data_IF_005724056876
#
_entry.id   IF_005724056876
#
_cell.length_a   1.000
_cell.length_b   1.000
_cell.length_c   1.000
_cell.angle_alpha   90.00
_cell.angle_beta   90.00
_cell.angle_gamma   90.00
#
_symmetry.space_group_name_H-M   'P 1'
#
loop_
_entity.id
_entity.type
_entity.pdbx_description
1 polymer ?
#
# COMPACT_ATOMS: atom_id res chain seq x y z
N UNK A 1 -40.57 -5.09 -26.64
CA UNK A 1 -39.37 -5.90 -26.58
C UNK A 1 -38.14 -5.41 -25.26
N UNK A 2 -37.70 -5.80 -24.48
CA UNK A 2 -36.93 -4.86 -23.56
C UNK A 2 -35.78 -5.70 -23.42
N UNK A 3 -34.47 -5.31 -24.39
CA UNK A 3 -33.34 -6.05 -24.50
C UNK A 3 -32.20 -4.80 -24.39
N UNK A 4 -31.97 -4.19 -22.92
CA UNK A 4 -31.14 -3.47 -22.58
C UNK A 4 -29.64 -3.87 -23.48
N UNK A 5 -29.20 -2.73 -24.05
CA UNK A 5 -27.64 -2.85 -24.65
C UNK A 5 -26.99 -3.59 -23.17
N UNK A 6 -26.63 -4.86 -23.18
CA UNK A 6 -25.82 -4.69 -21.60
C UNK A 6 -24.11 -4.33 -22.37
N UNK A 7 -23.58 -3.77 -20.95
CA UNK A 7 -22.24 -3.12 -21.67
C UNK A 7 -21.31 -4.48 -21.07
N UNK A 8 -20.95 -4.70 -22.60
CA UNK A 8 -19.95 -6.23 -22.46
C UNK A 8 -18.47 -5.80 -21.90
N UNK A 9 -18.15 -4.26 -21.31
CA UNK A 9 -17.09 -4.61 -21.18
C UNK A 9 -17.43 -4.44 -19.49
N UNK A 10 -18.05 -4.40 -18.58
CA UNK A 10 -18.97 -4.23 -17.27
C UNK A 10 -18.89 -5.89 -17.03
N UNK A 11 -19.50 -6.38 -17.80
CA UNK A 11 -20.14 -7.66 -18.00
C UNK A 11 -18.53 -8.84 -17.64
N UNK A 12 -17.62 -8.51 -18.98
CA UNK A 12 -16.66 -8.77 -18.80
C UNK A 12 -15.60 -8.54 -17.56
N UNK A 13 -15.71 -7.28 -17.39
CA UNK A 13 -15.06 -7.41 -15.57
C UNK A 13 -16.08 -7.80 -14.41
N UNK A 14 -17.22 -8.35 -14.57
CA UNK A 14 -17.72 -8.77 -13.50
C UNK A 14 -17.56 -10.27 -13.38
N UNK A 15 -17.23 -10.99 -14.37
CA UNK A 15 -16.46 -12.30 -14.86
C UNK A 15 -15.24 -12.62 -14.40
N UNK A 16 -14.46 -11.49 -15.16
CA UNK A 16 -13.04 -12.02 -14.88
C UNK A 16 -11.83 -11.22 -13.63
N UNK A 17 -12.83 -10.09 -13.37
CA UNK A 17 -12.30 -9.03 -12.14
C UNK A 17 -11.90 -8.16 -13.69
N UNK A 18 -11.19 -6.94 -12.59
CA UNK A 18 -10.72 -5.84 -13.12
C UNK A 18 -9.03 -5.83 -13.11
N UNK A 19 -8.60 -5.84 -14.52
CA UNK A 19 -6.98 -6.41 -14.35
C UNK A 19 -6.62 -5.35 -13.89
N UNK A 20 -6.68 -3.79 -14.31
CA UNK A 20 -6.29 -2.54 -13.15
C UNK A 20 -5.98 -2.67 -11.73
N UNK A 21 -7.12 -3.27 -11.13
CA UNK A 21 -7.51 -3.16 -9.84
C UNK A 21 -6.00 -4.46 -9.25
N UNK A 22 -6.20 -5.36 -10.02
CA UNK A 22 -5.25 -6.80 -9.11
C UNK A 22 -4.06 -6.21 -9.71
N UNK A 23 -3.47 -5.06 -10.85
CA UNK A 23 -2.07 -4.73 -10.86
C UNK A 23 -2.00 -3.43 -10.15
N UNK A 24 -2.77 -3.02 -9.11
CA UNK A 24 -2.86 -1.68 -8.46
C UNK A 24 -2.55 -2.78 -6.84
N UNK A 25 -3.05 -3.68 -6.55
CA UNK A 25 -2.79 -4.66 -5.42
C UNK A 25 -1.72 -5.10 -5.89
N UNK A 26 -1.06 -5.70 -6.63
CA UNK A 26 0.46 -6.02 -6.90
C UNK A 26 1.07 -5.06 -6.62
N UNK A 27 0.87 -4.09 -7.02
CA UNK A 27 1.96 -2.82 -6.69
C UNK A 27 2.37 -2.33 -5.42
N UNK A 28 1.02 -2.30 -4.89
CA UNK A 28 0.89 -1.88 -3.51
C UNK A 28 1.06 -3.27 -2.59
N UNK A 29 1.12 -4.57 -2.72
CA UNK A 29 1.98 -5.30 -1.96
C UNK A 29 2.91 -5.73 -1.76
N UNK A 30 3.85 -5.30 -3.13
CA UNK A 30 5.04 -4.75 -3.58
C UNK A 30 5.66 -3.99 -2.83
N UNK A 31 5.33 -2.93 -2.63
CA UNK A 31 5.81 -2.27 -2.05
C UNK A 31 6.11 -1.62 -0.33
N UNK A 32 4.83 -2.76 0.00
CA UNK A 32 4.67 -2.73 1.60
C UNK A 32 5.95 -3.92 2.13
N UNK A 33 5.88 -5.01 0.88
CA UNK A 33 7.18 -5.54 1.50
C UNK A 33 8.40 -5.18 1.08
N UNK A 34 8.55 -3.95 0.49
CA UNK A 34 10.14 -3.49 0.33
C UNK A 34 10.32 -2.58 1.12
N UNK A 35 9.40 -1.60 1.91
CA UNK A 35 9.15 -0.74 2.97
C UNK A 35 9.33 -1.80 4.24
N UNK A 36 8.99 -2.95 4.18
CA UNK A 36 8.96 -4.08 5.34
C UNK A 36 10.65 -4.62 5.50
N UNK A 37 11.04 -4.92 4.23
CA UNK A 37 12.14 -5.40 4.55
C UNK A 37 13.25 -4.20 4.54
N UNK A 38 13.26 -2.67 4.03
CA UNK A 38 13.94 -1.85 4.59
C UNK A 38 14.30 -1.52 6.14
N UNK A 39 12.67 -1.38 6.82
CA UNK A 39 12.67 -0.95 8.13
C UNK A 39 13.41 -2.48 9.00
N UNK A 40 13.01 -3.62 8.66
CA UNK A 40 13.54 -4.96 9.31
C UNK A 40 15.82 -4.72 9.62
N UNK A 41 16.00 -4.18 7.73
CA UNK A 41 17.22 -3.87 7.78
C UNK A 41 17.85 -2.61 9.14
N UNK A 42 16.83 -2.07 8.52
CA UNK A 42 17.30 -0.52 10.32
C UNK A 42 16.79 -0.68 11.29
N UNK A 43 16.50 -2.23 11.46
CA UNK A 43 16.04 -2.84 13.55
C UNK A 43 14.84 -1.95 13.96
N UNK A 44 14.20 -1.31 12.86
CA UNK A 44 12.72 -0.76 13.13
C UNK A 44 11.32 -1.76 12.73
N UNK A 45 10.70 -1.93 13.51
CA UNK A 45 9.22 -2.40 13.59
C UNK A 45 7.97 -1.20 13.52
N UNK A 46 6.66 -1.92 13.22
CA UNK A 46 5.60 -1.22 12.91
C UNK A 46 5.48 -0.19 13.99
N UNK A 47 5.87 -0.56 15.24
CA UNK A 47 5.15 0.57 16.38
C UNK A 47 6.34 1.49 16.65
N UNK A 48 7.84 0.92 16.52
CA UNK A 48 8.57 1.96 15.73
C UNK A 48 8.33 3.08 14.85
N UNK A 49 8.27 2.49 13.66
CA UNK A 49 7.69 3.77 12.63
C UNK A 49 6.54 4.74 12.94
N UNK A 50 5.71 4.19 13.36
CA UNK A 50 4.62 4.78 14.02
C UNK A 50 4.86 5.84 14.94
N UNK A 51 5.88 6.00 16.09
CA UNK A 51 6.10 6.63 17.42
C UNK A 51 6.96 7.20 16.36
N UNK A 52 7.96 7.32 15.04
CA UNK A 52 9.00 7.93 14.40
C UNK A 52 7.78 9.21 13.29
N UNK A 53 7.12 8.56 12.93
CA UNK A 53 6.49 9.39 11.78
C UNK A 53 5.26 9.88 12.25
N UNK A 54 4.54 9.98 13.75
CA UNK A 54 3.48 10.41 14.97
C UNK A 54 2.28 9.67 14.20
N UNK A 55 2.08 8.22 13.99
CA UNK A 55 0.95 7.75 13.36
C UNK A 55 0.29 6.84 13.79
N UNK A 56 -0.72 6.81 14.03
CA UNK A 56 -1.57 5.35 14.89
C UNK A 56 -0.98 4.29 14.48
N UNK A 57 -0.73 3.20 15.16
CA UNK A 57 -0.09 1.91 14.58
C UNK A 57 -1.20 0.78 13.50
N UNK A 58 -2.38 1.30 14.22
CA UNK A 58 -3.26 0.85 12.93
C UNK A 58 -3.20 0.64 11.60
N UNK A 59 -2.82 2.24 11.09
CA UNK A 59 -2.67 2.57 9.64
C UNK A 59 -1.27 1.90 9.10
N UNK A 60 -0.28 2.32 9.83
CA UNK A 60 1.22 1.61 9.89
C UNK A 60 0.88 0.67 9.30
N UNK A 61 0.31 -0.73 10.30
CA UNK A 61 0.01 -1.92 10.13
C UNK A 61 -0.37 -2.30 8.87
N UNK A 62 -1.67 -1.50 8.61
CA UNK A 62 -2.67 -1.42 7.08
C UNK A 62 -1.80 -1.17 6.24
N UNK A 63 -0.32 -0.06 5.97
CA UNK A 63 0.42 0.02 4.97
C UNK A 63 1.11 -1.02 4.75
N UNK A 64 2.04 -2.30 5.87
CA UNK A 64 2.89 -2.41 6.28
C UNK A 64 2.36 -4.28 5.08
N UNK A 65 1.11 -3.99 5.44
CA UNK A 65 0.49 -5.39 4.64
C UNK A 65 -0.20 -5.58 3.52
N UNK A 66 0.02 -4.02 2.87
CA UNK A 66 -0.76 -3.52 1.51
C UNK A 66 -2.04 -3.51 1.39
N UNK A 67 -2.76 -3.76 2.63
CA UNK A 67 -4.15 -3.20 2.58
C UNK A 67 -4.36 -1.65 2.20
N UNK A 68 -3.70 -1.33 2.97
CA UNK A 68 -3.76 0.55 2.34
C UNK A 68 -2.71 1.08 1.57
N UNK A 69 -2.67 1.52 0.37
CA UNK A 69 -1.37 2.24 -0.14
C UNK A 69 -0.27 3.13 0.89
N UNK A 70 1.12 3.52 0.24
CA UNK A 70 1.66 4.23 0.70
C UNK A 70 1.48 5.66 -0.37
N UNK A 71 0.90 6.84 0.22
CA UNK A 71 1.60 8.23 -0.48
C UNK A 71 3.13 8.06 -0.90
N UNK A 72 3.05 8.76 -1.98
CA UNK A 72 4.42 9.53 -2.27
C UNK A 72 4.89 10.22 -1.24
N UNK A 73 4.52 11.28 -0.92
CA UNK A 73 4.54 11.98 0.47
C UNK A 73 5.15 11.26 1.74
N UNK A 74 4.22 10.49 2.10
CA UNK A 74 4.38 9.51 3.14
C UNK A 74 5.90 8.49 3.14
N UNK A 75 5.72 8.11 1.94
CA UNK A 75 7.11 7.73 1.60
C UNK A 75 8.71 8.52 1.86
N UNK A 76 8.68 9.52 1.28
CA UNK A 76 9.29 10.76 1.56
C UNK A 76 9.65 11.08 2.99
N UNK A 77 8.56 11.19 3.49
CA UNK A 77 8.40 11.42 5.47
C UNK A 77 9.13 10.36 6.06
N UNK A 78 8.81 8.96 5.75
CA UNK A 78 9.43 7.48 6.37
C UNK A 78 11.06 8.15 5.83
N UNK A 79 11.54 8.26 4.95
CA UNK A 79 12.64 8.20 4.54
C UNK A 79 13.67 9.15 5.10
N UNK A 80 13.27 10.29 5.01
CA UNK A 80 13.54 11.34 5.66
C UNK A 80 14.00 11.50 7.20
N UNK A 81 12.87 10.70 7.57
CA UNK A 81 12.94 10.30 9.15
C UNK A 81 13.93 9.29 9.43
N UNK A 82 13.91 8.33 8.77
CA UNK A 82 14.66 6.93 9.23
C UNK A 82 16.26 7.40 8.89
N UNK A 83 16.56 8.15 8.13
CA UNK A 83 18.05 8.76 7.63
C UNK A 83 18.42 10.31 8.50
N UNK A 84 17.50 10.45 8.69
CA UNK A 84 17.76 11.96 10.03
C UNK A 84 18.14 11.41 11.75
N UNK A 85 17.09 9.42 12.13
CA UNK A 85 17.21 9.74 13.37
C UNK A 85 18.72 8.26 13.68
N UNK A 86 19.53 7.86 12.55
CA UNK A 86 19.86 6.56 12.48
C UNK A 86 21.70 7.34 11.99
N UNK A 87 22.09 8.31 13.22
CA UNK A 87 23.06 9.24 13.04
C UNK A 87 23.69 8.86 14.58
#
# INVERSE_FOLDING_TARGET
>A
MSTQNEDLVANWIKENGNPAIEKLTQINQETAEEVTSLLKQKGLDADRLALLVDIQIAEVTQWLNGKHNFSQQKLDQILATINSKIK
#
